data_IF_647014789501
#
_entry.id   IF_647014789501
#
_cell.length_a   1.000
_cell.length_b   1.000
_cell.length_c   1.000
_cell.angle_alpha   90.00
_cell.angle_beta   90.00
_cell.angle_gamma   90.00
#
_symmetry.space_group_name_H-M   'P 1'
#
loop_
_entity.id
_entity.type
_entity.pdbx_description
1 polymer ?
#
# COMPACT_ATOMS: atom_id res chain seq x y z
N UNK A 1 -14.06 11.39 -3.44
CA UNK A 1 -13.17 10.33 -4.76
C UNK A 1 -13.88 8.82 -3.53
N UNK A 2 -14.84 8.00 -4.57
CA UNK A 2 -14.95 6.79 -3.77
C UNK A 2 -14.04 6.26 -3.51
N UNK A 3 -13.18 6.22 -1.93
CA UNK A 3 -11.93 5.42 -1.73
C UNK A 3 -12.72 3.75 -2.09
N UNK A 4 -11.49 3.05 -2.51
CA UNK A 4 -11.94 1.29 -3.08
C UNK A 4 -12.28 0.41 -1.85
N UNK A 5 -11.63 0.95 -1.12
CA UNK A 5 -12.05 0.49 0.60
C UNK A 5 -13.05 0.94 1.13
N UNK A 6 -14.04 0.68 1.50
CA UNK A 6 -15.39 1.20 2.32
C UNK A 6 -16.16 0.31 3.16
N UNK A 7 -15.26 -0.09 4.44
CA UNK A 7 -15.78 -0.39 5.52
C UNK A 7 -16.51 0.33 6.77
N UNK A 8 -18.07 -0.03 6.95
CA UNK A 8 -18.71 1.02 7.64
C UNK A 8 -18.69 0.64 9.07
N UNK A 9 -18.43 -0.59 9.34
CA UNK A 9 -19.20 -1.18 10.62
C UNK A 9 -17.88 -0.99 11.42
N UNK A 10 -16.97 -0.60 11.57
CA UNK A 10 -16.60 0.19 13.00
C UNK A 10 -17.02 1.63 13.17
N UNK A 11 -16.66 2.27 12.07
CA UNK A 11 -17.69 3.72 11.96
C UNK A 11 -18.98 3.60 12.45
N UNK A 12 -19.85 2.80 12.18
CA UNK A 12 -20.91 2.79 12.39
C UNK A 12 -20.91 2.03 14.05
N UNK A 13 -20.47 1.76 14.37
CA UNK A 13 -19.86 1.15 15.83
C UNK A 13 -19.43 1.95 16.76
N UNK A 14 -18.75 2.81 16.20
CA UNK A 14 -18.26 4.11 17.09
C UNK A 14 -19.79 5.35 17.20
N UNK A 15 -20.31 5.49 15.75
CA UNK A 15 -20.67 6.52 15.96
C UNK A 15 -22.00 6.37 16.77
N UNK A 16 -22.63 4.78 16.38
CA UNK A 16 -23.83 4.47 17.38
C UNK A 16 -23.82 4.52 18.55
N UNK A 17 -22.98 4.43 19.07
CA UNK A 17 -22.58 4.36 20.44
C UNK A 17 -22.67 6.08 21.43
N UNK A 18 -23.53 5.63 22.91
CA UNK A 18 -23.64 6.90 23.52
C UNK A 18 -22.51 6.84 24.75
N UNK A 19 -21.44 5.96 24.46
CA UNK A 19 -20.30 6.43 25.55
C UNK A 19 -19.03 7.40 24.93
N UNK A 20 -18.87 7.69 25.99
CA UNK A 20 -17.33 8.93 26.01
C UNK A 20 -16.26 7.77 25.34
N UNK A 21 -15.65 8.45 24.04
CA UNK A 21 -14.39 7.55 23.34
C UNK A 21 -13.52 8.70 23.55
N UNK A 22 -12.49 7.47 23.53
CA UNK A 22 -10.82 7.47 24.03
C UNK A 22 -9.99 7.28 22.83
N UNK A 23 -9.06 7.74 22.48
CA UNK A 23 -7.89 7.30 21.93
C UNK A 23 -6.43 7.08 22.57
N UNK A 24 -6.04 5.91 22.80
CA UNK A 24 -4.88 5.70 23.24
C UNK A 24 -3.81 5.20 22.54
N UNK A 25 -3.00 6.63 22.49
CA UNK A 25 -1.74 6.08 21.20
C UNK A 25 -0.53 5.59 22.35
N UNK A 26 0.56 5.23 21.33
CA UNK A 26 1.61 4.99 22.15
C UNK A 26 1.89 3.51 21.44
N UNK A 27 1.16 2.33 21.38
CA UNK A 27 1.44 1.35 20.29
C UNK A 27 2.44 1.10 19.24
N UNK A 28 2.53 2.18 18.51
CA UNK A 28 3.23 2.21 17.42
C UNK A 28 4.64 2.56 17.66
N UNK A 29 5.88 1.97 17.39
CA UNK A 29 6.96 2.31 17.99
C UNK A 29 8.29 1.79 16.92
N UNK A 30 7.42 1.68 15.32
CA UNK A 30 8.55 1.53 14.46
C UNK A 30 8.73 3.19 14.02
N UNK A 31 9.52 3.69 12.87
CA UNK A 31 9.66 4.82 12.51
C UNK A 31 8.66 5.43 11.60
N UNK A 32 8.86 6.54 11.13
CA UNK A 32 7.72 7.06 9.89
C UNK A 32 7.36 6.77 8.82
N UNK A 33 9.10 6.03 8.32
CA UNK A 33 9.31 5.72 7.04
C UNK A 33 9.97 4.38 7.46
N UNK A 34 9.77 3.70 6.05
CA UNK A 34 10.26 2.44 6.43
C UNK A 34 12.15 2.65 5.85
N UNK A 35 12.70 1.55 6.34
CA UNK A 35 14.26 1.58 6.24
C UNK A 35 14.60 1.38 4.83
N UNK A 36 15.52 2.68 4.26
CA UNK A 36 15.93 2.42 3.28
C UNK A 36 14.75 3.42 2.46
N UNK A 37 13.93 3.70 2.56
CA UNK A 37 12.70 4.82 2.14
C UNK A 37 13.46 6.01 1.77
N UNK A 38 13.45 6.72 0.17
CA UNK A 38 13.99 7.58 0.31
C UNK A 38 13.50 9.03 0.47
N UNK A 39 14.07 9.77 1.30
CA UNK A 39 14.00 11.30 1.75
C UNK A 39 13.36 12.01 0.88
N UNK A 40 13.57 11.92 -0.69
CA UNK A 40 12.62 13.44 -0.89
C UNK A 40 11.48 12.42 -1.70
N UNK A 41 10.68 11.17 -1.72
CA UNK A 41 9.78 10.61 -2.31
C UNK A 41 8.47 11.36 -0.55
N UNK A 42 8.80 12.04 -0.12
CA UNK A 42 7.90 11.88 0.93
C UNK A 42 6.18 12.83 0.39
N UNK A 43 6.36 13.26 -0.60
CA UNK A 43 5.57 13.93 -1.10
C UNK A 43 4.52 13.09 -2.09
N UNK A 44 5.42 11.82 -2.21
CA UNK A 44 4.49 11.15 -3.07
C UNK A 44 3.54 9.91 -2.07
N UNK A 45 2.45 9.74 -3.35
CA UNK A 45 1.48 8.83 -2.09
C UNK A 45 1.77 7.43 -1.70
N UNK A 46 2.65 6.82 -2.65
CA UNK A 46 3.42 5.43 -2.38
C UNK A 46 4.24 5.85 -0.94
N UNK A 47 4.82 6.86 -0.62
CA UNK A 47 5.47 7.30 0.53
C UNK A 47 4.50 7.45 1.96
N UNK A 48 3.11 7.14 2.18
CA UNK A 48 2.76 7.45 2.97
C UNK A 48 3.36 7.41 5.09
N UNK A 49 3.11 8.04 5.70
CA UNK A 49 3.73 7.69 6.96
C UNK A 49 2.85 6.51 7.49
N UNK A 50 3.62 5.54 8.07
CA UNK A 50 3.14 4.28 8.83
C UNK A 50 3.24 4.92 10.36
N UNK A 51 1.71 4.49 10.78
CA UNK A 51 1.04 4.68 12.18
C UNK A 51 0.19 3.88 12.63
N UNK A 52 -0.28 3.84 13.90
CA UNK A 52 -1.18 2.53 15.04
C UNK A 52 -2.28 2.97 14.41
N UNK A 53 -2.72 4.39 13.87
CA UNK A 53 -4.46 4.38 13.47
C UNK A 53 -4.57 5.20 12.00
N UNK A 54 -4.23 4.34 11.19
CA UNK A 54 -4.22 4.83 9.60
C UNK A 54 -5.92 5.88 9.39
N UNK A 55 -5.72 6.87 8.88
CA UNK A 55 -7.40 7.61 8.75
C UNK A 55 -6.95 8.28 7.24
N UNK A 56 -7.66 7.46 6.50
CA UNK A 56 -7.69 8.30 5.10
C UNK A 56 -6.74 8.04 4.34
N UNK A 57 -6.24 6.63 4.39
CA UNK A 57 -4.71 6.38 4.07
C UNK A 57 -3.77 7.09 4.28
N UNK A 58 -3.55 8.02 5.38
CA UNK A 58 -2.66 9.03 5.74
C UNK A 58 -2.58 9.63 4.28
N UNK A 59 -3.83 10.20 3.84
CA UNK A 59 -3.25 11.13 2.54
C UNK A 59 -4.77 12.14 2.77
N UNK A 60 -3.91 13.39 1.93
CA UNK A 60 -5.14 14.17 1.80
C UNK A 60 -5.43 14.23 0.16
N UNK A 61 -6.79 14.45 -0.19
CA UNK A 61 -6.64 14.67 -1.56
C UNK A 61 -6.76 16.67 -2.16
N UNK A 62 -6.05 16.72 -2.87
CA UNK A 62 -5.93 18.31 -3.35
C UNK A 62 -6.84 18.44 -4.67
N UNK A 63 -8.20 18.96 -5.04
CA UNK A 63 -8.30 18.95 -6.28
C UNK A 63 -8.87 20.55 -6.69
N UNK A 64 -8.84 20.70 -7.77
CA UNK A 64 -9.32 22.06 -8.59
C UNK A 64 -10.76 22.01 -8.84
N UNK A 65 -11.70 22.71 -7.97
CA UNK A 65 -13.12 22.67 -8.04
C UNK A 65 -13.64 23.99 -8.35
N UNK A 66 -14.79 24.13 -8.41
CA UNK A 66 -15.47 25.57 -8.59
C UNK A 66 -14.92 26.41 -7.06
N UNK A 67 -14.71 27.73 -7.48
CA UNK A 67 -14.06 28.71 -6.95
C UNK A 67 -12.62 28.21 -5.67
N UNK A 68 -11.67 27.04 -6.69
CA UNK A 68 -10.05 27.41 -6.13
C UNK A 68 -9.81 25.69 -6.01
N UNK A 69 -8.48 25.77 -5.25
CA UNK A 69 -8.67 24.39 -4.46
C UNK A 69 -8.68 23.97 -3.53
N UNK A 70 -9.36 22.81 -3.69
CA UNK A 70 -10.14 21.81 -2.39
C UNK A 70 -9.25 21.45 -1.95
N UNK A 71 -9.30 20.88 -0.41
CA UNK A 71 -8.53 19.83 0.39
C UNK A 71 -9.55 18.90 1.34
N UNK A 72 -9.63 17.41 0.79
CA UNK A 72 -10.09 16.44 1.93
C UNK A 72 -9.15 15.83 2.41
N UNK A 73 -9.14 15.66 3.43
CA UNK A 73 -10.18 16.11 4.62
C UNK A 73 -9.83 17.76 4.58
N UNK A 74 -11.08 18.53 5.17
CA UNK A 74 -11.70 19.83 4.82
C UNK A 74 -10.38 20.34 6.30
N UNK A 75 -10.02 19.71 7.39
CA UNK A 75 -9.43 19.89 8.56
C UNK A 75 -7.83 20.99 8.41
N UNK A 76 -7.99 20.06 6.93
CA UNK A 76 -6.41 20.78 6.10
C UNK A 76 -6.59 21.99 5.22
N UNK A 77 -7.71 22.57 5.04
CA UNK A 77 -7.96 23.71 3.93
C UNK A 77 -7.04 24.86 5.02
N UNK A 78 -7.13 25.16 5.80
CA UNK A 78 -6.14 26.52 6.56
C UNK A 78 -4.71 26.25 6.36
N UNK A 79 -4.17 24.88 6.10
CA UNK A 79 -2.99 24.32 5.56
C UNK A 79 -2.61 24.69 4.24
N UNK A 80 -3.29 24.94 2.99
CA UNK A 80 -2.75 25.22 1.66
C UNK A 80 -2.17 26.87 1.94
N UNK A 81 -1.36 26.69 1.38
CA UNK A 81 -0.31 28.35 1.04
C UNK A 81 -0.02 28.12 -0.10
N UNK A 82 -0.32 29.49 -0.63
CA UNK A 82 0.02 30.15 -2.40
C UNK A 82 0.79 30.82 -2.10
N UNK A 83 1.75 30.05 -2.86
CA UNK A 83 3.37 30.20 -3.18
C UNK A 83 3.90 31.14 -4.24
N UNK A 84 4.42 32.12 -4.09
CA UNK A 84 4.71 32.59 -5.35
C UNK A 84 6.09 32.43 -6.47
N UNK A 85 7.14 31.73 -4.95
CA UNK A 85 8.28 31.85 -5.11
C UNK A 85 8.46 30.21 -5.54
N UNK A 86 7.44 29.27 -5.84
CA UNK A 86 7.51 28.32 -6.71
C UNK A 86 7.49 28.44 -8.21
N UNK A 87 8.28 27.93 -8.60
CA UNK A 87 9.16 28.43 -9.86
C UNK A 87 8.97 26.92 -10.95
N UNK A 88 8.82 25.76 -10.58
CA UNK A 88 8.80 24.68 -11.41
C UNK A 88 7.42 24.90 -12.47
N UNK A 89 8.03 24.19 -13.68
CA UNK A 89 7.20 23.77 -14.95
C UNK A 89 5.66 23.08 -14.27
N UNK A 90 5.88 21.77 -13.80
CA UNK A 90 4.22 21.70 -13.18
C UNK A 90 3.66 22.43 -12.46
N UNK A 91 2.56 22.13 -12.23
CA UNK A 91 1.34 22.98 -11.62
C UNK A 91 1.64 21.47 -10.69
N UNK A 92 2.13 21.31 -8.77
CA UNK A 92 1.74 20.53 -8.14
C UNK A 92 1.84 21.29 -6.71
N UNK A 93 1.18 20.35 -5.58
CA UNK A 93 1.07 21.01 -4.56
C UNK A 93 2.12 19.95 -3.72
N UNK A 94 2.92 20.61 -2.74
CA UNK A 94 4.46 20.15 -2.32
C UNK A 94 4.08 20.70 -0.65
N UNK A 95 3.99 19.53 0.00
CA UNK A 95 3.91 19.36 1.34
C UNK A 95 5.74 19.55 2.15
N UNK A 96 5.37 20.89 2.92
CA UNK A 96 6.76 21.34 3.38
C UNK A 96 6.76 20.23 4.52
N UNK A 97 8.11 19.56 4.07
CA UNK A 97 9.26 18.70 4.99
C UNK A 97 8.86 18.81 6.66
N UNK A 98 8.50 17.48 6.82
CA UNK A 98 8.12 17.99 8.85
C UNK A 98 7.08 18.66 8.66
N UNK A 99 6.19 18.98 8.11
CA UNK A 99 5.17 19.89 8.53
C UNK A 99 3.59 19.55 7.80
N UNK A 100 2.36 19.52 8.12
CA UNK A 100 0.95 19.94 7.13
C UNK A 100 1.10 21.39 6.88
N UNK A 101 1.86 21.65 5.75
CA UNK A 101 2.25 22.66 4.95
C UNK A 101 1.69 22.74 3.49
N UNK A 102 1.05 22.94 2.53
CA UNK A 102 0.92 22.08 1.86
C UNK A 102 0.93 23.41 0.97
N UNK A 103 2.33 23.86 -0.10
CA UNK A 103 2.47 25.09 -1.11
C UNK A 103 2.37 24.30 -2.59
N UNK A 104 1.84 25.70 -2.66
CA UNK A 104 1.48 25.74 -4.46
C UNK A 104 1.83 26.61 -5.24
N UNK A 105 1.90 26.35 -6.85
CA UNK A 105 2.60 27.74 -7.58
C UNK A 105 1.28 28.77 -7.48
N UNK A 106 1.81 30.35 -7.11
CA UNK A 106 0.93 31.37 -7.90
C UNK A 106 0.51 31.56 -9.20
N UNK A 107 -0.06 29.88 -9.78
CA UNK A 107 -0.78 30.50 -10.94
C UNK A 107 -1.86 29.59 -11.33
N UNK A 108 -1.87 30.29 -12.35
CA UNK A 108 -3.53 29.27 -13.08
C UNK A 108 -3.94 27.93 -12.98
N UNK A 109 -4.47 27.14 -11.85
CA UNK A 109 -4.65 25.93 -11.71
C UNK A 109 -4.94 24.82 -12.91
N UNK A 110 -4.66 23.77 -13.06
CA UNK A 110 -5.24 23.03 -14.01
C UNK A 110 -6.22 22.34 -14.08
N UNK A 111 -6.88 22.83 -15.00
CA UNK A 111 -8.32 21.95 -15.19
C UNK A 111 -8.22 20.66 -15.00
N UNK A 112 -9.35 20.25 -13.96
CA UNK A 112 -9.24 18.70 -13.43
C UNK A 112 -7.96 18.22 -12.35
N UNK A 113 -7.34 19.75 -12.23
CA UNK A 113 -6.30 19.04 -11.35
C UNK A 113 -6.72 17.97 -10.05
N UNK A 114 -5.87 17.24 -9.56
CA UNK A 114 -5.83 16.00 -8.59
C UNK A 114 -4.73 15.87 -8.09
N UNK A 115 -4.31 15.76 -6.65
CA UNK A 115 -3.26 15.56 -6.17
C UNK A 115 -3.53 14.35 -4.68
N UNK A 116 -3.07 13.37 -4.72
CA UNK A 116 -2.71 12.98 -3.30
C UNK A 116 -1.45 13.16 -2.38
N UNK A 117 -1.76 13.73 -1.32
CA UNK A 117 -0.34 13.72 -0.82
C UNK A 117 -0.67 13.45 0.38
N UNK A 118 0.44 12.61 0.97
CA UNK A 118 0.95 12.56 2.85
C UNK A 118 0.59 13.33 3.37
N UNK A 119 -0.01 13.71 4.65
CA UNK A 119 0.21 14.36 5.57
C UNK A 119 0.58 13.76 7.04
N UNK A 120 1.59 14.64 7.96
CA UNK A 120 2.55 14.26 8.74
C UNK A 120 0.78 13.85 9.70
N UNK A 121 1.73 12.51 10.45
CA UNK A 121 1.19 11.97 11.64
C UNK A 121 1.59 12.67 12.76
N UNK A 122 0.43 12.60 14.13
CA UNK A 122 0.27 13.27 15.17
C UNK A 122 -0.76 12.52 16.17
N UNK A 123 -0.42 12.60 17.73
CA UNK A 123 -1.94 12.44 18.03
C UNK A 123 -2.46 13.62 18.29
N UNK A 124 -2.37 14.78 17.74
CA UNK A 124 -3.24 16.00 17.58
C UNK A 124 -4.21 16.09 16.01
N UNK A 125 -3.48 15.73 15.12
CA UNK A 125 -3.89 15.49 13.44
C UNK A 125 -4.74 14.41 13.73
N UNK A 126 -4.44 13.27 14.73
CA UNK A 126 -5.36 11.52 14.72
C UNK A 126 -6.60 12.35 15.56
N UNK A 127 -6.21 13.11 16.47
CA UNK A 127 -7.86 13.42 17.20
C UNK A 127 -8.84 14.43 16.49
N UNK A 128 -8.21 15.19 15.84
CA UNK A 128 -8.94 16.22 14.95
C UNK A 128 -9.53 15.72 14.11
N UNK A 129 -8.89 14.54 12.94
CA UNK A 129 -9.29 13.69 11.98
C UNK A 129 -10.71 12.57 12.30
N UNK A 130 -10.56 12.37 13.61
CA UNK A 130 -11.45 11.21 14.23
C UNK A 130 -12.91 11.99 14.75
N UNK A 131 -12.55 13.29 15.54
CA UNK A 131 -13.42 13.94 15.86
C UNK A 131 -14.33 15.03 14.52
N UNK A 132 -13.66 14.87 13.22
CA UNK A 132 -14.08 15.47 12.44
C UNK A 132 -14.99 14.48 11.78
N UNK A 133 -14.29 12.86 11.46
CA UNK A 133 -15.29 11.93 10.70
C UNK A 133 -16.51 11.40 11.73
N UNK A 134 -15.74 11.20 13.31
CA UNK A 134 -17.24 10.99 13.64
C UNK A 134 -18.32 11.72 14.48
N UNK A 135 -17.90 13.04 14.21
CA UNK A 135 -18.71 13.94 14.46
C UNK A 135 -18.97 14.02 16.00
N UNK A 136 -18.07 13.05 16.93
CA UNK A 136 -18.32 13.08 18.15
C UNK A 136 -16.75 13.93 18.71
N UNK A 137 -16.90 13.90 20.09
CA UNK A 137 -15.38 14.03 20.81
C UNK A 137 -14.95 13.13 21.33
N UNK A 138 -13.44 12.98 20.75
CA UNK A 138 -12.71 12.14 21.43
C UNK A 138 -11.20 12.57 22.21
N UNK A 139 -11.56 12.20 23.18
CA UNK A 139 -10.55 12.47 24.07
C UNK A 139 -9.21 11.02 24.22
N UNK A 140 -7.89 12.31 24.25
CA UNK A 140 -6.91 11.25 24.75
C UNK A 140 -7.10 10.73 26.14
N UNK A 141 -6.61 9.16 25.91
CA UNK A 141 -6.20 8.94 27.17
C UNK A 141 -4.70 7.98 27.02
N UNK A 142 -4.08 7.89 28.33
CA UNK A 142 -2.81 7.08 28.65
C UNK A 142 -3.50 6.05 29.51
N UNK A 143 -3.88 4.82 28.29
CA UNK A 143 -4.15 3.36 28.62
C UNK A 143 -3.87 2.21 27.99
N UNK A 144 -2.88 1.32 28.60
CA UNK A 144 -2.37 0.06 27.95
C UNK A 144 -3.56 -0.83 27.69
N UNK A 145 -3.71 -1.14 26.01
CA UNK A 145 -4.63 -2.24 26.10
C UNK A 145 -4.96 -3.51 26.97
N UNK A 146 -6.20 -3.59 27.31
CA UNK A 146 -6.62 -4.10 28.25
C UNK A 146 -6.42 -5.77 27.29
N UNK A 147 -6.32 -7.11 28.18
CA UNK A 147 -6.36 -8.37 27.61
C UNK A 147 -7.65 -9.10 27.81
N UNK A 148 -8.54 -8.05 28.30
CA UNK A 148 -10.19 -8.40 28.09
C UNK A 148 -10.55 -7.48 27.04
N UNK A 149 -9.85 -6.18 26.02
CA UNK A 149 -10.17 -6.04 24.79
C UNK A 149 -10.76 -7.01 23.86
N UNK A 150 -11.78 -6.08 23.28
CA UNK A 150 -12.81 -6.94 21.64
C UNK A 150 -11.95 -5.75 20.72
N UNK A 151 -11.79 -7.12 19.69
CA UNK A 151 -11.64 -6.37 18.30
C UNK A 151 -12.84 -6.38 17.46
N UNK A 152 -13.23 -5.59 17.20
CA UNK A 152 -14.49 -4.83 16.02
C UNK A 152 -14.03 -5.42 14.36
N UNK A 153 -14.15 -6.17 13.69
CA UNK A 153 -13.50 -6.57 12.18
C UNK A 153 -14.16 -5.88 11.63
N UNK A 154 -13.78 -5.11 10.78
CA UNK A 154 -14.51 -4.31 9.55
C UNK A 154 -15.27 -4.71 8.52
N UNK A 155 -14.07 -5.36 7.40
CA UNK A 155 -14.10 -5.94 6.07
C UNK A 155 -13.32 -7.30 6.15
N UNK A 156 -13.58 -8.21 5.30
CA UNK A 156 -13.04 -9.59 4.73
C UNK A 156 -11.27 -9.38 4.55
N UNK A 157 -10.80 -10.12 5.24
CA UNK A 157 -8.83 -10.18 4.87
C UNK A 157 -9.11 -10.20 2.43
N UNK A 158 -9.80 -10.77 2.30
CA UNK A 158 -10.03 -10.72 0.85
C UNK A 158 -9.51 -9.52 0.05
N UNK A 159 -10.58 -9.11 0.18
CA UNK A 159 -10.74 -7.50 -0.27
C UNK A 159 -9.63 -6.52 0.31
N UNK A 160 -8.93 -6.92 1.36
CA UNK A 160 -7.75 -6.09 2.03
C UNK A 160 -6.61 -6.46 0.82
N UNK A 161 -6.62 -7.76 0.75
CA UNK A 161 -5.17 -8.49 -0.18
C UNK A 161 -5.58 -7.73 -1.81
N UNK A 162 -7.13 -7.68 -1.88
CA UNK A 162 -7.16 -7.41 -3.58
C UNK A 162 -6.59 -5.85 -3.54
N UNK A 163 -6.94 -4.89 -2.53
CA UNK A 163 -7.06 -3.79 -2.42
C UNK A 163 -4.71 -3.37 -2.50
N UNK A 164 -4.58 -4.13 -1.66
CA UNK A 164 -3.00 -4.12 -1.58
C UNK A 164 -2.63 -4.51 -3.32
N UNK A 165 -2.90 -5.61 -3.64
CA UNK A 165 -1.99 -6.32 -4.46
C UNK A 165 -2.26 -5.80 -6.14
N UNK A 166 -4.01 -5.47 -6.29
CA UNK A 166 -4.11 -5.19 -7.80
C UNK A 166 -3.64 -4.23 -7.69
N UNK A 167 -3.38 -2.67 -7.45
CA UNK A 167 -2.82 -1.68 -7.51
C UNK A 167 -1.36 -1.58 -7.36
N UNK A 168 -1.01 -2.38 -6.15
CA UNK A 168 0.61 -2.67 -5.73
C UNK A 168 0.45 -1.29 -3.96
N UNK A 169 -0.46 -1.04 -4.08
CA UNK A 169 -0.41 -0.02 -2.49
C UNK A 169 0.57 -0.70 -1.41
N UNK A 170 1.19 0.10 -1.44
CA UNK A 170 2.60 0.43 -0.15
C UNK A 170 2.24 0.45 1.45
N UNK A 171 1.07 1.06 1.49
CA UNK A 171 0.62 1.58 2.47
C UNK A 171 -0.38 0.32 3.41
N UNK A 172 -1.14 0.16 2.41
CA UNK A 172 -1.51 -1.20 3.01
C UNK A 172 -0.59 -2.43 3.46
N UNK A 173 0.44 -2.15 2.54
CA UNK A 173 1.24 -3.87 2.80
C UNK A 173 2.41 -3.40 3.97
N UNK A 174 2.71 -1.83 4.55
CA UNK A 174 2.98 -1.57 5.97
C UNK A 174 2.05 -1.90 6.79
N UNK A 175 1.14 -1.26 6.73
CA UNK A 175 -0.10 -1.19 7.53
C UNK A 175 -0.62 -3.02 8.22
N UNK A 176 -0.56 -4.12 7.05
CA UNK A 176 -0.51 -5.56 7.09
C UNK A 176 0.23 -5.74 8.46
N UNK A 177 1.48 -5.47 8.38
CA UNK A 177 2.58 -6.03 9.20
C UNK A 177 2.08 -5.95 10.82
N UNK A 178 1.72 -4.34 10.90
CA UNK A 178 1.57 -3.60 12.22
C UNK A 178 0.03 -4.67 12.60
N UNK A 179 -0.96 -4.89 11.88
CA UNK A 179 -2.11 -6.26 11.93
C UNK A 179 -1.26 -7.28 12.74
N UNK A 180 -0.59 -7.82 11.78
CA UNK A 180 0.25 -8.79 12.15
C UNK A 180 1.06 -8.73 13.48
N UNK A 181 1.46 -7.89 13.48
CA UNK A 181 2.45 -7.59 14.97
C UNK A 181 1.44 -7.94 15.65
N UNK A 182 0.14 -6.74 16.34
CA UNK A 182 -0.71 -7.12 17.26
C UNK A 182 -0.99 -8.59 17.58
N UNK A 183 -1.09 -9.39 16.42
CA UNK A 183 -1.26 -11.43 16.82
C UNK A 183 -0.71 -11.43 17.69
N UNK A 184 0.73 -11.30 18.23
CA UNK A 184 1.54 -11.78 19.39
C UNK A 184 2.02 -11.04 20.29
N UNK A 185 2.01 -9.72 20.03
CA UNK A 185 2.58 -8.82 21.20
C UNK A 185 1.91 -7.15 21.20
N UNK A 186 2.22 -6.82 22.22
CA UNK A 186 1.20 -5.38 22.52
C UNK A 186 1.53 -4.81 21.91
N UNK A 187 2.79 -4.08 20.96
CA UNK A 187 2.83 -3.14 20.42
C UNK A 187 3.05 -3.69 19.03
N UNK A 188 2.74 -2.20 18.14
CA UNK A 188 2.78 -2.50 16.87
C UNK A 188 4.44 -2.06 16.58
N UNK A 189 4.83 -3.10 15.53
CA UNK A 189 6.01 -2.89 14.75
C UNK A 189 6.28 -3.77 13.84
N UNK A 190 6.39 -3.02 12.30
CA UNK A 190 6.82 -3.67 11.37
C UNK A 190 8.04 -4.84 11.42
N UNK A 191 8.95 -4.61 11.89
CA UNK A 191 10.30 -5.00 11.95
C UNK A 191 9.99 -6.73 12.58
N UNK A 192 9.20 -6.34 14.13
CA UNK A 192 8.79 -7.55 14.82
C UNK A 192 8.28 -8.31 14.26
N UNK A 193 7.22 -8.29 13.72
CA UNK A 193 6.45 -8.95 12.26
C UNK A 193 7.05 -9.40 11.54
N UNK A 194 8.42 -8.64 10.49
CA UNK A 194 8.95 -9.57 9.95
C UNK A 194 9.72 -10.33 10.41
N UNK A 195 10.68 -9.96 11.08
CA UNK A 195 11.32 -11.26 12.29
C UNK A 195 10.74 -12.45 12.65
N UNK A 196 9.46 -12.13 13.28
CA UNK A 196 8.86 -13.54 13.53
C UNK A 196 8.29 -14.20 12.18
N UNK A 197 8.23 -13.80 11.01
CA UNK A 197 7.67 -14.12 10.06
C UNK A 197 8.67 -15.16 9.54
N UNK A 198 9.66 -14.49 9.31
CA UNK A 198 10.92 -14.93 8.90
C UNK A 198 11.25 -16.19 9.72
N UNK A 199 11.68 -16.27 10.72
CA UNK A 199 11.86 -17.32 12.17
C UNK A 199 10.48 -18.10 12.03
N UNK A 200 9.58 -18.08 11.68
CA UNK A 200 8.37 -18.98 12.17
C UNK A 200 7.81 -19.75 10.84
N UNK A 201 7.87 -19.50 9.50
CA UNK A 201 7.41 -19.75 8.41
C UNK A 201 8.44 -19.26 7.22
N UNK A 202 9.59 -18.66 7.12
CA UNK A 202 10.14 -18.72 6.36
C UNK A 202 11.47 -19.10 6.50
N UNK A 203 11.78 -19.36 7.60
CA UNK A 203 13.41 -20.51 7.83
C UNK A 203 13.73 -21.32 6.85
N UNK A 204 12.04 -21.89 6.18
CA UNK A 204 12.73 -23.12 5.08
C UNK A 204 13.16 -22.36 3.78
N UNK A 205 13.47 -21.55 3.45
CA UNK A 205 13.70 -20.54 2.32
C UNK A 205 15.16 -21.13 1.51
N UNK A 206 15.02 -21.20 0.06
CA UNK A 206 16.30 -21.85 -0.45
C UNK A 206 17.45 -21.12 -0.45
N UNK A 207 17.80 -19.74 -0.02
CA UNK A 207 17.94 -18.61 0.49
C UNK A 207 18.20 -17.81 1.50
N UNK A 208 18.71 -17.30 1.87
CA UNK A 208 18.28 -16.43 3.24
C UNK A 208 17.73 -15.25 2.86
N UNK A 209 16.61 -14.98 3.22
CA UNK A 209 16.12 -13.41 2.54
C UNK A 209 16.61 -12.47 3.85
N UNK A 210 16.72 -10.94 2.98
CA UNK A 210 16.57 -9.66 3.81
C UNK A 210 15.43 -9.08 3.50
N UNK A 211 14.69 -8.96 4.36
CA UNK A 211 13.19 -8.10 4.38
C UNK A 211 13.15 -7.27 5.31
N UNK A 212 12.79 -5.80 5.27
CA UNK A 212 12.59 -4.93 5.72
C UNK A 212 11.58 -3.88 5.93
N UNK A 213 10.67 -4.04 5.13
CA UNK A 213 9.45 -3.21 4.93
C UNK A 213 8.15 -4.14 4.55
N UNK A 214 7.07 -4.17 4.36
CA UNK A 214 6.37 -4.72 3.76
C UNK A 214 5.82 -4.09 2.33
N UNK A 215 5.95 -3.31 1.73
CA UNK A 215 5.78 -2.61 0.66
C UNK A 215 6.67 -3.27 -0.19
N UNK A 216 8.33 -3.40 -0.73
CA UNK A 216 9.18 -3.34 -1.23
C UNK A 216 9.38 -1.99 -1.67
N UNK A 217 9.09 -1.18 -1.01
CA UNK A 217 9.55 0.40 -1.10
C UNK A 217 11.17 0.51 -1.02
N UNK A 218 11.84 -0.08 -0.01
CA UNK A 218 12.83 -0.50 0.13
C UNK A 218 13.92 -1.62 -0.47
N UNK A 219 14.83 -0.37 -1.42
CA UNK A 219 15.64 -1.50 -2.07
C UNK A 219 16.91 -2.20 -1.04
N UNK A 220 16.75 -2.21 -0.10
CA UNK A 220 17.14 -3.34 1.16
C UNK A 220 16.74 -4.40 0.90
N UNK A 221 15.62 -5.04 0.59
CA UNK A 221 14.98 -5.91 0.74
C UNK A 221 15.66 -7.07 -0.58
N UNK A 222 15.96 -8.25 -0.39
CA UNK A 222 16.75 -8.93 -1.17
C UNK A 222 15.89 -10.81 -1.32
N UNK A 223 15.47 -11.18 -2.34
CA UNK A 223 14.98 -12.35 -2.44
C UNK A 223 15.30 -12.89 -3.44
N UNK A 224 15.62 -14.07 -3.64
CA UNK A 224 15.85 -14.73 -4.94
C UNK A 224 15.05 -15.16 -5.55
N UNK A 225 15.26 -15.79 -6.95
CA UNK A 225 13.67 -16.19 -7.63
C UNK A 225 13.35 -17.44 -7.03
N UNK A 226 14.05 -18.14 -6.31
CA UNK A 226 14.02 -19.62 -5.56
C UNK A 226 13.25 -19.43 -4.63
N UNK A 227 13.32 -18.44 -3.74
CA UNK A 227 12.52 -18.39 -2.91
C UNK A 227 11.41 -17.61 -2.98
N UNK A 228 10.92 -16.80 -4.46
CA UNK A 228 9.95 -16.04 -4.42
C UNK A 228 8.87 -17.33 -5.02
N UNK A 229 9.62 -18.56 -5.84
CA UNK A 229 8.56 -19.38 -6.06
C UNK A 229 8.03 -20.59 -4.81
N UNK A 230 9.12 -20.74 -3.71
CA UNK A 230 8.62 -21.02 -2.82
C UNK A 230 7.52 -20.47 -1.83
N UNK A 231 7.68 -19.54 -1.83
CA UNK A 231 6.89 -18.42 -1.40
C UNK A 231 5.33 -18.53 -1.79
N UNK A 232 5.71 -18.29 -3.05
CA UNK A 232 4.23 -18.69 -3.72
C UNK A 232 3.37 -20.09 -3.73
N UNK A 233 4.31 -20.84 -3.76
CA UNK A 233 4.01 -22.36 -3.69
C UNK A 233 3.17 -22.58 -2.21
N UNK A 234 3.54 -22.00 -1.18
CA UNK A 234 3.50 -21.61 0.28
C UNK A 234 1.47 -20.82 0.22
N UNK A 235 1.69 -20.28 -0.42
CA UNK A 235 0.32 -19.44 -1.18
C UNK A 235 -0.64 -20.17 -1.50
N UNK A 236 -0.14 -20.75 -2.62
CA UNK A 236 -1.03 -21.85 -3.34
C UNK A 236 -1.58 -22.91 -2.55
N UNK A 237 -0.74 -23.22 -1.52
CA UNK A 237 -1.37 -24.36 -0.93
C UNK A 237 -1.96 -23.75 0.61
N UNK A 238 -1.44 -22.62 0.71
CA UNK A 238 -2.36 -21.99 2.21
C UNK A 238 -4.15 -21.61 1.58
N UNK A 239 -3.93 -21.24 0.07
CA UNK A 239 -5.66 -20.68 -0.09
C UNK A 239 -6.33 -21.83 -0.56
N UNK A 240 -5.18 -22.94 -1.00
CA UNK A 240 -5.98 -23.97 -1.81
C UNK A 240 -7.18 -24.34 -2.35
N UNK A 241 -7.64 -22.63 -3.28
CA UNK A 241 -8.44 -22.57 -4.32
C UNK A 241 -8.12 -21.41 -5.23
N UNK A 242 -7.63 -22.09 -6.55
CA UNK A 242 -7.10 -21.48 -7.36
C UNK A 242 -7.82 -20.04 -8.16
N UNK A 243 -9.04 -20.24 -8.17
CA UNK A 243 -9.99 -19.06 -8.35
C UNK A 243 -10.48 -17.96 -7.48
N UNK A 244 -10.15 -18.31 -6.33
CA UNK A 244 -9.67 -17.43 -5.26
C UNK A 244 -8.74 -16.58 -4.92
N UNK A 245 -7.20 -17.58 -5.47
CA UNK A 245 -6.50 -17.02 -5.66
C UNK A 245 -5.74 -15.78 -6.43
N UNK A 246 -6.40 -16.41 -7.87
CA UNK A 246 -6.16 -15.92 -8.89
C UNK A 246 -6.98 -14.60 -8.73
N UNK A 247 -8.16 -14.64 -8.79
CA UNK A 247 -9.03 -13.18 -8.44
C UNK A 247 -8.38 -11.83 -7.25
N UNK A 248 -7.44 -12.31 -6.56
CA UNK A 248 -6.74 -11.47 -5.97
C UNK A 248 -5.41 -10.94 -6.48
N UNK A 249 -5.00 -11.40 -7.66
CA UNK A 249 -4.23 -10.75 -8.59
C UNK A 249 -4.04 -10.07 -9.54
N UNK A 250 -3.22 -9.00 -9.97
CA UNK A 250 -3.13 -8.84 -11.23
C UNK A 250 -3.27 -10.09 -12.38
N UNK A 251 -4.05 -9.59 -13.34
CA UNK A 251 -3.83 -10.50 -14.17
C UNK A 251 -3.27 -9.94 -15.74
N UNK A 252 -2.84 -10.95 -16.40
CA UNK A 252 -2.36 -9.71 -18.09
C UNK A 252 -3.55 -9.92 -18.74
N UNK A 253 -3.15 -8.67 -19.30
CA UNK A 253 -4.25 -7.92 -20.37
C UNK A 253 -5.36 -7.70 -19.77
N UNK A 254 -5.87 -7.96 -18.83
CA UNK A 254 -6.89 -7.66 -17.96
C UNK A 254 -7.15 -6.83 -17.00
N UNK A 255 -6.39 -7.27 -15.92
CA UNK A 255 -6.57 -6.09 -14.47
C UNK A 255 -5.08 -5.70 -13.81
N UNK A 256 -5.74 -5.05 -13.02
CA UNK A 256 -4.50 -4.54 -11.69
C UNK A 256 -3.18 -3.94 -12.85
N UNK A 257 -1.84 -3.92 -11.92
CA UNK A 257 -0.90 -3.68 -12.79
C UNK A 257 -0.11 -4.22 -13.88
N UNK A 258 -0.72 -5.35 -14.72
CA UNK A 258 -0.60 -6.07 -15.83
C UNK A 258 -1.51 -6.13 -17.09
N UNK A 259 -2.40 -4.97 -16.98
CA UNK A 259 -3.71 -4.93 -17.65
C UNK A 259 -3.14 -4.56 -18.86
N UNK A 260 -1.81 -3.89 -19.07
CA UNK A 260 -1.30 -3.16 -20.56
C UNK A 260 0.55 -3.84 -20.77
N UNK A 261 0.43 -4.91 -20.05
CA UNK A 261 1.89 -6.01 -20.39
C UNK A 261 1.46 -7.06 -21.24
N UNK A 262 -0.22 -7.28 -21.38
CA UNK A 262 0.08 -8.73 -22.32
C UNK A 262 -0.97 -8.10 -23.63
N UNK A 263 -1.16 -8.68 -24.33
CA UNK A 263 -2.34 -8.58 -25.08
C UNK A 263 -3.98 -8.14 -24.36
N UNK A 264 -5.00 -8.07 -24.49
CA UNK A 264 -6.52 -7.37 -23.78
C UNK A 264 -7.19 -8.63 -24.11
N UNK A 265 -7.50 -9.23 -22.75
CA UNK A 265 -8.56 -10.71 -23.19
C UNK A 265 -9.32 -10.50 -21.65
N UNK A 266 -10.37 -11.61 -22.07
CA UNK A 266 -11.10 -12.23 -21.25
C UNK A 266 -10.55 -13.13 -20.41
N UNK A 267 -9.73 -13.90 -21.02
CA UNK A 267 -9.14 -15.30 -20.45
C UNK A 267 -7.88 -15.24 -20.65
N UNK A 268 -7.17 -14.43 -19.14
CA UNK A 268 -5.70 -13.93 -19.01
C UNK A 268 -5.56 -15.67 -18.86
N UNK A 269 -3.92 -15.46 -18.68
CA UNK A 269 -3.00 -16.58 -19.00
C UNK A 269 -1.86 -16.59 -17.22
N UNK A 270 -1.37 -15.51 -17.40
CA UNK A 270 -0.68 -14.86 -16.42
C UNK A 270 -1.26 -14.68 -14.86
N UNK A 271 -1.26 -14.42 -13.77
CA UNK A 271 -2.13 -14.08 -12.67
C UNK A 271 -0.87 -13.71 -11.61
N UNK A 272 0.18 -12.41 -11.57
CA UNK A 272 0.80 -12.60 -10.72
C UNK A 272 1.32 -10.63 -10.63
N UNK A 273 2.61 -10.21 -9.62
CA UNK A 273 2.37 -9.63 -8.56
C UNK A 273 3.84 -8.86 -9.59
N UNK A 274 3.70 -7.61 -9.77
CA UNK A 274 5.05 -6.98 -10.74
C UNK A 274 5.78 -5.84 -9.39
N UNK A 275 6.93 -5.70 -9.66
CA UNK A 275 7.83 -5.21 -8.83
C UNK A 275 8.14 -3.54 -9.86
N UNK A 276 8.51 -2.28 -9.32
CA UNK A 276 9.06 -1.54 -10.37
C UNK A 276 9.80 -0.14 -9.70
N UNK A 277 10.87 -0.62 -9.75
CA UNK A 277 11.65 1.07 -9.86
C UNK A 277 12.31 1.29 -10.96
N UNK A 278 13.23 2.45 -10.61
CA UNK A 278 14.31 2.73 -11.78
C UNK A 278 15.14 1.45 -11.62
N UNK A 279 15.59 1.30 -12.77
CA UNK A 279 16.52 0.16 -13.12
C UNK A 279 16.13 -1.30 -12.63
N UNK A 280 14.75 -1.45 -11.99
CA UNK A 280 14.40 -2.82 -11.87
C UNK A 280 12.62 -3.07 -12.46
N UNK A 281 12.48 -4.10 -12.93
CA UNK A 281 11.27 -4.85 -13.52
C UNK A 281 11.30 -6.10 -12.97
N UNK A 282 10.49 -6.41 -12.02
CA UNK A 282 10.02 -8.15 -11.99
C UNK A 282 8.64 -8.29 -11.68
N UNK A 283 8.18 -9.50 -12.22
CA UNK A 283 6.95 -10.40 -12.21
C UNK A 283 7.13 -11.46 -11.01
N UNK A 284 6.19 -11.67 -10.33
CA UNK A 284 6.24 -13.30 -9.62
C UNK A 284 4.63 -13.75 -9.92
N UNK A 285 4.32 -15.05 -9.98
CA UNK A 285 2.97 -15.67 -9.93
C UNK A 285 2.94 -16.65 -10.63
N UNK A 286 1.66 -16.97 -11.27
CA UNK A 286 1.61 -18.03 -11.55
C UNK A 286 0.58 -18.13 -13.07
N UNK A 287 1.16 -18.92 -13.49
CA UNK A 287 0.97 -18.86 -15.09
C UNK A 287 -0.36 -20.28 -15.70
N UNK A 288 -0.91 -20.05 -15.98
CA UNK A 288 -1.75 -22.07 -16.79
C UNK A 288 -1.43 -21.63 -18.30
N UNK A 289 -0.99 -22.80 -19.00
CA UNK A 289 -0.70 -23.23 -19.80
C UNK A 289 -1.89 -23.55 -20.80
N UNK A 290 -1.72 -23.99 -22.01
CA UNK A 290 -2.53 -23.98 -22.95
C UNK A 290 -3.46 -25.45 -22.34
N UNK A 291 -2.55 -26.39 -22.32
CA UNK A 291 -2.70 -27.60 -21.43
C UNK A 291 -3.86 -27.72 -20.09
N UNK A 292 -3.94 -26.62 -19.74
CA UNK A 292 -4.56 -26.40 -17.96
C UNK A 292 -3.57 -26.56 -17.12
N UNK A 293 -2.29 -26.91 -17.22
CA UNK A 293 -1.25 -26.58 -15.67
C UNK A 293 -1.39 -25.33 -15.25
N UNK A 294 -1.47 -25.27 -14.58
CA UNK A 294 -0.45 -23.99 -13.42
C UNK A 294 1.14 -24.27 -13.09
N UNK A 295 1.74 -23.23 -13.66
CA UNK A 295 2.97 -23.31 -13.02
C UNK A 295 3.40 -21.88 -12.17
N UNK A 296 4.28 -22.43 -11.38
CA UNK A 296 4.76 -21.20 -10.53
C UNK A 296 6.18 -19.93 -11.29
N UNK A 297 6.07 -19.42 -11.22
CA UNK A 297 7.26 -18.64 -11.80
C UNK A 297 8.14 -17.00 -10.93
N UNK A 298 9.00 -17.05 -11.22
CA UNK A 298 9.47 -15.75 -10.83
C UNK A 298 10.67 -15.07 -11.62
N UNK A 299 10.46 -13.81 -12.08
CA UNK A 299 11.64 -13.37 -12.99
C UNK A 299 11.68 -11.64 -12.63
N UNK A 300 13.02 -12.05 -12.07
CA UNK A 300 13.75 -10.50 -11.33
C UNK A 300 14.59 -9.66 -12.25
N UNK A 301 14.61 -9.16 -12.86
CA UNK A 301 15.43 -8.02 -13.73
C UNK A 301 15.71 -6.86 -12.89
N UNK A 302 16.90 -6.82 -12.51
CA UNK A 302 17.58 -5.84 -11.43
C UNK A 302 18.89 -4.92 -12.60
N UNK A 303 18.86 -3.44 -11.91
CA UNK A 303 20.19 -2.55 -12.26
C UNK A 303 20.30 -2.78 -14.15
N UNK A 304 18.93 -2.97 -14.69
CA UNK A 304 19.48 -2.75 -16.08
C UNK A 304 19.10 -1.59 -16.22
N UNK A 305 19.95 -0.37 -17.51
CA UNK A 305 19.76 0.57 -18.24
C UNK A 305 19.29 0.77 -19.02
N UNK A 306 18.22 -0.56 -19.66
CA UNK A 306 17.58 -0.20 -20.58
C UNK A 306 16.20 0.56 -20.82
N UNK A 307 15.36 0.25 -21.69
CA UNK A 307 14.09 0.75 -21.14
C UNK A 307 13.16 -0.03 -20.42
N UNK A 308 12.28 0.24 -19.51
CA UNK A 308 11.59 -0.78 -19.13
C UNK A 308 10.45 -1.59 -19.94
N UNK A 309 9.81 -0.66 -20.92
CA UNK A 309 9.41 -1.52 -21.83
C UNK A 309 9.77 -2.41 -22.79
N UNK A 310 10.95 -2.80 -23.05
CA UNK A 310 11.95 -3.57 -23.80
C UNK A 310 11.63 -5.15 -22.39
N UNK A 311 12.38 -4.62 -21.39
CA UNK A 311 12.09 -5.60 -20.19
C UNK A 311 10.49 -6.20 -19.95
N UNK A 312 9.75 -5.79 -20.58
CA UNK A 312 8.46 -5.98 -20.16
C UNK A 312 7.69 -7.31 -21.79
N UNK A 313 8.24 -6.25 -22.51
CA UNK A 313 7.72 -7.14 -24.09
C UNK A 313 8.71 -8.78 -24.24
N UNK A 314 10.10 -8.29 -23.65
CA UNK A 314 10.50 -9.64 -23.19
C UNK A 314 9.92 -11.12 -22.79
N UNK A 315 9.81 -10.46 -21.26
CA UNK A 315 8.47 -11.09 -20.34
C UNK A 315 7.78 -11.41 -20.61
N UNK A 316 6.80 -10.98 -21.43
CA UNK A 316 5.58 -11.05 -22.01
C UNK A 316 5.43 -12.20 -23.31
N UNK A 317 6.47 -11.77 -23.91
CA UNK A 317 7.25 -13.00 -24.76
C UNK A 317 7.27 -14.65 -24.63
N UNK A 318 8.26 -13.70 -23.18
CA UNK A 318 9.00 -15.63 -22.67
C UNK A 318 7.26 -16.26 -22.01
N UNK A 319 6.57 -15.27 -21.18
CA UNK A 319 5.44 -16.02 -20.96
C UNK A 319 4.56 -16.60 -21.74
N UNK A 320 4.00 -15.73 -23.15
CA UNK A 320 3.54 -16.58 -24.25
C UNK A 320 3.71 -17.71 -24.41
N UNK A 321 5.07 -17.96 -25.00
CA UNK A 321 5.89 -18.71 -25.24
C UNK A 321 5.52 -20.23 -24.11
N UNK A 322 6.05 -19.67 -22.92
CA UNK A 322 5.44 -20.84 -21.99
C UNK A 322 3.74 -21.61 -21.92
N UNK A 323 3.40 -20.44 -22.10
CA UNK A 323 1.25 -20.80 -22.13
C UNK A 323 1.32 -21.61 -23.30
N UNK A 324 1.70 -21.33 -24.42
CA UNK A 324 1.96 -21.88 -25.96
C UNK A 324 2.24 -23.75 -25.59
N UNK A 325 3.62 -23.60 -25.22
CA UNK A 325 4.39 -25.18 -25.52
C UNK A 325 3.98 -25.77 -24.16
N UNK A 326 3.87 -25.55 -23.16
CA UNK A 326 3.73 -26.78 -21.92
C UNK A 326 2.49 -26.78 -21.52
#
# INVERSE_FOLDING_TARGET
MKRRLQGDRVLHFLTSSSKQLFFAPGRYTGNTYGQGWAWDDYNDDAQAEISELPLMDNLLEVKNEPGGLQVFPRVFNDCLVKDSLMTGKAFEVIRKAGANEFNYPSRVIPAGFKQLIPYKTNTATTLILLSDTLHLAVQLIDKVMPVTAKTVYNMKSEDIFREMLLPSDNFIAEQLLLVYANQFQGHLSGTDAINYILDKYLKGLPDKPRWVDGSGLSRMNLFSPRDMVMILRMIDKEVNNREKLFSMLPAGGLRGTLRNAYPKTDHPFVFAKTGTFSNNYNQSGYIVTKKGKTLVFSLMNNNFMGPILEIKAEMARLMGYIHENY
#
